data_IF_259616802978
#
_entry.id   IF_259616802978
#
_cell.length_a   1.000
_cell.length_b   1.000
_cell.length_c   1.000
_cell.angle_alpha   90.00
_cell.angle_beta   90.00
_cell.angle_gamma   90.00
#
_symmetry.space_group_name_H-M   'P 1'
#
loop_
_entity.id
_entity.type
_entity.pdbx_description
1 polymer ?
#
# COMPACT_ATOMS: atom_id res chain seq x y z
N UNK A 1 28.18 -19.89 -2.39
CA UNK A 1 26.66 -19.59 -2.27
C UNK A 1 26.10 -20.59 -2.03
N UNK A 2 24.52 -20.57 -0.92
CA UNK A 2 23.74 -22.01 -1.36
C UNK A 2 23.17 -21.70 -2.39
N UNK A 3 22.75 -22.29 -3.58
CA UNK A 3 21.89 -22.14 -4.81
C UNK A 3 20.77 -21.91 -4.66
N UNK A 4 20.46 -22.76 -3.53
CA UNK A 4 19.13 -22.83 -3.09
C UNK A 4 18.26 -22.11 -2.25
N UNK A 5 18.72 -21.15 -1.78
CA UNK A 5 18.10 -19.88 -0.86
C UNK A 5 17.36 -18.39 -1.81
N UNK A 6 16.14 -18.48 -1.54
CA UNK A 6 15.51 -17.39 -2.16
C UNK A 6 16.09 -16.34 -1.50
N UNK A 7 16.26 -14.93 -2.58
CA UNK A 7 16.35 -13.62 -2.09
C UNK A 7 16.41 -12.60 -2.57
N UNK A 8 15.51 -12.41 -2.01
CA UNK A 8 14.66 -10.89 -3.05
C UNK A 8 14.92 -9.49 -1.99
N UNK A 9 14.67 -8.64 -3.00
CA UNK A 9 14.99 -7.08 -2.22
C UNK A 9 13.69 -6.06 -2.75
N UNK A 10 13.34 -5.36 -1.36
CA UNK A 10 12.70 -3.76 -2.14
C UNK A 10 13.79 -2.88 -1.91
N UNK A 11 13.48 -1.93 -3.05
CA UNK A 11 14.62 -1.39 -3.22
C UNK A 11 14.24 0.22 -4.03
N UNK A 12 13.81 0.74 -2.74
CA UNK A 12 13.01 2.44 -3.08
C UNK A 12 14.15 3.17 -3.49
N UNK A 13 14.41 4.54 -4.41
CA UNK A 13 14.82 5.72 -4.27
C UNK A 13 13.97 6.53 -3.56
N UNK A 14 14.88 7.13 -2.34
CA UNK A 14 14.19 8.27 -1.33
C UNK A 14 13.74 9.46 -2.09
N UNK A 15 13.09 9.75 -3.17
CA UNK A 15 12.31 10.72 -4.10
C UNK A 15 10.96 10.92 -3.60
N UNK A 16 10.62 10.36 -2.40
CA UNK A 16 9.34 11.07 -2.27
C UNK A 16 8.77 9.32 -1.25
N UNK A 17 7.81 10.29 -0.58
CA UNK A 17 6.82 9.45 0.51
C UNK A 17 6.24 8.13 -0.40
N UNK A 18 5.87 6.74 0.67
CA UNK A 18 5.37 5.78 0.09
C UNK A 18 4.14 5.98 -0.25
N UNK A 19 4.14 5.09 -1.20
CA UNK A 19 2.38 4.87 -1.90
C UNK A 19 1.91 3.36 -1.47
N UNK A 20 1.03 3.25 -2.63
CA UNK A 20 0.19 1.67 -2.66
C UNK A 20 1.22 0.82 -3.54
N UNK A 21 1.45 1.99 -4.57
CA UNK A 21 2.13 0.81 -5.76
C UNK A 21 3.65 0.61 -4.80
N UNK A 22 4.69 1.20 -4.01
CA UNK A 22 6.06 0.80 -3.88
C UNK A 22 5.89 -0.40 -3.00
N UNK A 23 4.81 -0.13 -2.08
CA UNK A 23 4.27 -1.00 -1.20
C UNK A 23 3.84 -2.60 -1.15
N UNK A 24 2.82 -2.98 -2.61
CA UNK A 24 2.36 -3.78 -3.52
C UNK A 24 3.95 -4.35 -3.62
N UNK A 25 4.98 -3.61 -4.12
CA UNK A 25 6.41 -4.21 -5.08
C UNK A 25 7.24 -5.26 -3.44
N UNK A 26 7.15 -4.39 -2.64
CA UNK A 26 7.83 -4.59 -1.37
C UNK A 26 7.35 -6.28 -0.77
N UNK A 27 5.65 -5.71 -0.65
CA UNK A 27 4.80 -6.92 -0.12
C UNK A 27 4.84 -8.69 -0.93
N UNK A 28 5.28 -8.20 -2.11
CA UNK A 28 5.14 -9.83 -2.89
C UNK A 28 6.44 -9.59 -2.94
N UNK A 29 7.66 -9.29 -2.75
CA UNK A 29 9.01 -9.46 -2.56
C UNK A 29 9.26 -10.07 -1.37
N UNK A 30 8.55 -9.48 -0.06
CA UNK A 30 8.66 -9.85 1.52
C UNK A 30 7.63 -11.55 1.06
N UNK A 31 6.54 -11.83 0.92
CA UNK A 31 5.58 -12.81 0.71
C UNK A 31 6.29 -13.74 0.07
N UNK A 32 6.93 -13.82 -0.85
CA UNK A 32 8.26 -14.76 -1.59
C UNK A 32 9.40 -15.31 -0.80
N UNK A 33 9.75 -14.25 -0.47
CA UNK A 33 10.92 -14.49 0.46
C UNK A 33 10.24 -15.37 1.89
N UNK A 34 9.63 -14.80 2.65
CA UNK A 34 9.41 -15.85 3.99
C UNK A 34 8.35 -17.13 3.37
N UNK A 35 7.92 -17.25 2.53
CA UNK A 35 6.95 -18.67 2.21
C UNK A 35 8.30 -19.56 1.77
N UNK A 36 9.54 -19.23 1.39
CA UNK A 36 10.17 -20.07 0.97
C UNK A 36 11.34 -20.00 2.11
N UNK A 37 10.97 -19.32 3.09
CA UNK A 37 11.93 -18.96 4.30
C UNK A 37 13.59 -18.40 3.47
N UNK A 38 13.69 -17.86 2.71
CA UNK A 38 14.28 -16.92 2.12
C UNK A 38 15.14 -15.63 2.84
N UNK A 39 15.65 -14.56 2.39
CA UNK A 39 15.97 -12.89 2.51
C UNK A 39 15.42 -12.36 1.82
N UNK A 40 15.04 -11.37 2.49
CA UNK A 40 13.91 -10.24 2.57
C UNK A 40 14.60 -9.14 2.81
N UNK A 41 15.72 -8.29 1.52
CA UNK A 41 16.32 -7.21 2.27
C UNK A 41 15.79 -5.72 1.59
N UNK A 42 15.87 -4.64 2.46
CA UNK A 42 15.52 -3.25 1.99
C UNK A 42 17.10 -2.89 1.31
N UNK A 43 16.99 -2.29 0.80
CA UNK A 43 18.01 -1.16 -0.09
C UNK A 43 17.72 0.13 -0.23
N UNK A 44 18.45 1.17 0.03
CA UNK A 44 18.12 2.41 -0.17
C UNK A 44 19.18 2.57 -1.11
N UNK A 45 18.06 3.31 -2.38
CA UNK A 45 18.60 3.65 -3.67
C UNK A 45 18.47 4.81 -3.90
N UNK A 46 19.52 5.60 -3.32
CA UNK A 46 20.01 7.20 -3.10
C UNK A 46 21.24 7.97 -3.70
N UNK A 47 21.27 7.12 -4.96
CA UNK A 47 22.13 7.28 -5.70
C UNK A 47 22.12 9.15 -6.52
N UNK A 48 20.95 9.11 -6.59
CA UNK A 48 19.93 10.51 -7.33
C UNK A 48 19.54 11.91 -6.33
N UNK A 49 20.91 12.26 -5.59
CA UNK A 49 21.30 13.59 -4.44
C UNK A 49 19.94 14.78 -5.06
N UNK A 50 19.88 14.81 -6.36
CA UNK A 50 19.26 16.41 -6.63
C UNK A 50 17.82 15.88 -6.71
N UNK A 51 17.27 14.65 -6.41
CA UNK A 51 15.59 14.37 -6.27
C UNK A 51 15.32 13.63 -5.06
N UNK A 52 16.47 13.70 -3.58
CA UNK A 52 16.32 12.99 -2.83
C UNK A 52 15.36 13.98 -1.92
N UNK A 53 14.25 13.67 -0.91
CA UNK A 53 13.74 14.00 -0.23
C UNK A 53 13.51 13.96 1.15
N UNK A 54 14.00 14.72 2.30
CA UNK A 54 14.11 14.58 3.71
C UNK A 54 12.85 14.00 3.87
N UNK A 55 13.68 13.58 5.18
CA UNK A 55 12.96 12.47 5.87
C UNK A 55 11.92 11.29 4.81
N UNK A 56 12.42 11.06 3.91
CA UNK A 56 11.88 10.19 3.18
C UNK A 56 12.39 8.58 3.60
N UNK A 57 13.45 8.60 3.63
CA UNK A 57 14.23 7.31 4.01
C UNK A 57 13.66 6.52 5.42
N UNK A 58 13.15 7.42 5.97
CA UNK A 58 12.58 7.04 8.00
C UNK A 58 11.31 6.82 7.06
N UNK A 59 10.58 7.41 6.36
CA UNK A 59 9.19 7.14 5.78
C UNK A 59 8.73 6.03 4.88
N UNK A 60 9.86 6.01 4.73
CA UNK A 60 9.90 4.49 3.95
C UNK A 60 9.73 3.20 4.40
N UNK A 61 10.84 3.52 5.39
CA UNK A 61 11.09 2.39 6.71
C UNK A 61 10.13 2.41 7.34
N UNK A 62 9.16 3.53 8.39
CA UNK A 62 8.29 3.35 8.81
C UNK A 62 6.82 3.00 8.37
N UNK A 63 6.64 3.31 7.01
CA UNK A 63 5.50 2.94 5.98
C UNK A 63 6.07 1.16 6.32
N UNK A 64 6.67 0.58 6.00
CA UNK A 64 6.77 -1.09 6.18
C UNK A 64 7.05 -1.54 7.42
N UNK A 65 7.05 -1.22 7.98
CA UNK A 65 7.17 -1.22 10.14
C UNK A 65 5.65 -1.34 10.17
N UNK A 66 4.91 -0.54 10.09
CA UNK A 66 3.69 -0.13 10.17
C UNK A 66 2.73 -1.59 9.70
N UNK A 67 2.92 -1.74 7.97
CA UNK A 67 2.64 -2.57 7.70
C UNK A 67 2.91 -4.48 8.56
N UNK A 68 3.95 -4.53 8.78
CA UNK A 68 4.40 -5.68 9.44
C UNK A 68 5.72 -6.28 7.92
N UNK A 69 5.94 -5.44 7.53
CA UNK A 69 6.63 -6.00 6.20
C UNK A 69 7.97 -5.50 6.85
N UNK A 70 8.92 -6.52 7.78
CA UNK A 70 10.04 -6.42 7.96
C UNK A 70 11.26 -6.85 7.45
N UNK A 71 11.89 -6.48 7.31
CA UNK A 71 13.23 -7.16 6.43
C UNK A 71 14.66 -7.76 7.33
N UNK A 72 14.94 -8.71 6.45
CA UNK A 72 16.01 -9.69 7.32
C UNK A 72 17.47 -8.82 7.23
N UNK A 73 17.95 -8.58 6.37
CA UNK A 73 18.77 -7.07 5.96
C UNK A 73 18.50 -6.00 5.92
N UNK A 74 19.27 -5.09 6.10
CA UNK A 74 18.70 -3.01 5.90
C UNK A 74 19.68 -2.56 6.37
N UNK A 75 19.11 -0.99 6.20
CA UNK A 75 20.01 0.14 6.52
C UNK A 75 20.05 -0.03 8.06
N UNK A 76 19.28 -0.62 8.49
CA UNK A 76 18.90 -0.49 10.07
C UNK A 76 19.48 -1.56 11.48
N UNK A 77 19.28 -2.76 10.56
CA UNK A 77 19.46 -4.08 11.29
C UNK A 77 20.68 -4.66 10.63
N UNK A 78 21.49 -3.87 9.60
CA UNK A 78 22.93 -4.29 9.34
C UNK A 78 22.61 -5.70 8.10
N UNK A 79 23.46 -6.69 7.73
CA UNK A 79 23.70 -7.74 7.18
C UNK A 79 25.26 -7.91 6.73
N UNK A 80 25.30 -9.43 6.24
CA UNK A 80 26.43 -9.49 5.45
C UNK A 80 27.07 -8.38 4.47
N UNK A 81 26.09 -7.72 4.22
CA UNK A 81 26.64 -6.76 2.76
C UNK A 81 26.18 -5.48 2.74
N UNK A 82 26.19 -5.02 4.13
CA UNK A 82 26.32 -3.79 4.80
C UNK A 82 27.39 -3.02 4.07
N UNK A 83 27.30 -1.60 3.77
CA UNK A 83 25.82 -0.81 4.24
C UNK A 83 24.55 -1.49 2.99
N UNK A 84 23.30 -0.98 2.99
CA UNK A 84 22.28 -0.95 2.69
C UNK A 84 21.73 0.01 2.16
N UNK A 85 22.68 1.33 1.96
CA UNK A 85 22.48 2.65 1.22
C UNK A 85 23.58 2.56 0.71
N UNK A 86 23.18 3.04 -1.20
CA UNK A 86 23.63 3.16 -2.32
C UNK A 86 24.83 4.23 -2.28
N UNK A 87 24.48 5.32 -1.49
CA UNK A 87 25.84 6.60 -1.41
C UNK A 87 26.39 5.98 -0.70
N UNK A 88 26.67 5.12 0.51
CA UNK A 88 27.50 4.27 1.41
C UNK A 88 28.36 3.02 0.35
N UNK A 89 28.18 2.72 -0.85
CA UNK A 89 28.42 2.02 -1.05
C UNK A 89 29.55 2.42 -2.55
N UNK A 90 30.01 3.26 -2.50
CA UNK A 90 30.63 4.17 -3.63
C UNK A 90 32.03 3.12 -4.29
N UNK A 91 32.71 3.12 -3.12
CA UNK A 91 34.13 2.18 -3.61
C UNK A 91 33.67 1.14 -4.45
N UNK A 92 32.38 0.52 -3.77
CA UNK A 92 32.19 -1.06 -4.86
C UNK A 92 31.47 -0.79 -6.38
N UNK A 93 31.15 0.66 -6.01
CA UNK A 93 30.44 1.29 -7.85
C UNK A 93 32.15 1.03 -8.67
N UNK A 94 33.10 1.77 -8.30
CA UNK A 94 33.95 2.00 -8.59
C UNK A 94 35.36 0.95 -8.87
N UNK A 95 35.12 0.30 -8.11
CA UNK A 95 35.60 -1.59 -8.32
C UNK A 95 35.32 -1.74 -9.51
N UNK A 96 33.53 -2.07 -9.69
CA UNK A 96 33.15 -2.64 -10.44
C UNK A 96 33.42 -1.78 -11.87
N UNK A 97 33.49 -0.79 -11.78
CA UNK A 97 33.44 0.61 -12.62
C UNK A 97 35.32 -0.27 -13.71
N UNK A 98 35.88 -0.01 -12.70
CA UNK A 98 37.12 0.03 -13.71
C UNK A 98 37.34 -1.84 -13.86
N UNK A 99 36.59 -3.15 -13.06
CA UNK A 99 36.85 -3.97 -13.68
C UNK A 99 35.72 -3.99 -15.20
N UNK A 100 35.40 -3.00 -15.33
CA UNK A 100 34.71 -3.31 -17.06
C UNK A 100 35.69 -2.18 -17.79
N UNK A 101 36.33 -1.49 -17.09
CA UNK A 101 37.04 -0.71 -18.12
C UNK A 101 38.41 -1.73 -18.66
N UNK A 102 38.78 -2.61 -17.36
CA UNK A 102 39.46 -3.18 -17.74
C UNK A 102 39.52 -4.52 -18.90
N UNK A 103 37.88 -4.56 -18.72
CA UNK A 103 37.20 -5.97 -19.73
C UNK A 103 36.80 -5.48 -21.41
N UNK A 104 37.39 -4.20 -21.15
CA UNK A 104 36.78 -3.49 -22.60
C UNK A 104 35.56 -2.93 -22.24
N UNK A 105 34.71 -3.12 -21.65
CA UNK A 105 33.35 -2.65 -21.90
C UNK A 105 32.89 -1.03 -20.95
N UNK A 106 33.69 -0.43 -20.60
CA UNK A 106 33.58 0.74 -20.36
C UNK A 106 34.86 2.03 -20.92
N UNK A 107 34.37 2.91 -20.75
CA UNK A 107 35.13 4.02 -21.62
C UNK A 107 34.82 5.31 -20.79
N UNK A 108 35.36 6.14 -20.67
CA UNK A 108 35.25 7.67 -20.33
C UNK A 108 34.86 8.11 -21.24
N UNK A 109 33.35 9.09 -20.92
CA UNK A 109 32.64 10.09 -21.94
C UNK A 109 33.64 11.20 -22.47
N UNK A 110 33.78 11.32 -24.05
CA UNK A 110 34.71 12.35 -24.12
C UNK A 110 33.79 13.51 -24.34
N UNK A 111 32.28 13.48 -24.98
CA UNK A 111 31.59 14.71 -25.15
C UNK A 111 31.11 15.52 -23.13
N UNK A 112 30.72 16.47 -23.51
CA UNK A 112 29.81 17.84 -22.47
C UNK A 112 28.42 17.39 -22.40
N UNK A 113 28.16 17.36 -21.58
CA UNK A 113 26.12 17.69 -21.69
C UNK A 113 25.61 18.23 -23.02
N UNK A 114 26.28 19.13 -22.98
CA UNK A 114 26.08 20.53 -23.96
C UNK A 114 25.87 19.86 -25.64
N UNK A 115 27.01 19.14 -25.76
CA UNK A 115 27.25 18.28 -26.89
C UNK A 115 26.34 17.14 -27.18
N UNK A 116 26.29 16.41 -26.19
CA UNK A 116 24.90 15.58 -25.78
C UNK A 116 23.55 16.00 -25.94
N UNK A 117 23.29 17.03 -26.05
CA UNK A 117 21.82 17.88 -26.11
C UNK A 117 22.28 18.18 -27.36
N UNK A 118 22.95 18.71 -27.79
CA UNK A 118 22.56 18.94 -29.59
C UNK A 118 22.74 17.60 -30.67
N UNK A 119 23.77 16.88 -29.67
CA UNK A 119 23.47 15.22 -30.72
C UNK A 119 22.16 14.85 -30.83
N UNK A 120 21.33 14.88 -29.31
CA UNK A 120 19.82 14.39 -29.25
C UNK A 120 18.61 15.48 -29.76
N UNK A 121 18.83 16.80 -30.27
CA UNK A 121 17.96 17.79 -30.90
C UNK A 121 18.20 17.51 -32.48
N UNK A 122 19.17 17.45 -32.95
CA UNK A 122 19.94 17.00 -34.35
C UNK A 122 18.64 15.43 -34.85
N UNK A 123 19.00 14.45 -33.93
CA UNK A 123 18.43 13.32 -33.98
C UNK A 123 16.30 13.49 -33.58
N UNK A 124 16.36 14.37 -33.24
CA UNK A 124 14.89 15.08 -32.80
C UNK A 124 13.99 15.70 -34.09
N UNK A 125 15.16 16.49 -34.24
CA UNK A 125 15.16 17.11 -36.23
C UNK A 125 15.02 16.37 -36.89
N UNK A 126 15.69 15.03 -37.22
CA UNK A 126 15.76 14.32 -38.12
C UNK A 126 14.63 13.09 -38.23
N UNK A 127 13.79 13.17 -36.78
CA UNK A 127 13.05 12.14 -36.49
C UNK A 127 13.38 10.64 -36.49
N UNK A 128 14.86 10.37 -36.31
CA UNK A 128 15.19 9.38 -36.00
C UNK A 128 15.74 8.90 -34.32
N UNK A 129 15.40 7.96 -33.68
CA UNK A 129 15.74 7.75 -32.33
C UNK A 129 17.25 7.80 -32.34
N UNK A 130 17.38 8.52 -30.86
CA UNK A 130 19.25 9.26 -30.96
C UNK A 130 19.70 7.90 -29.65
N UNK A 131 20.43 6.91 -30.48
CA UNK A 131 21.45 6.04 -30.01
C UNK A 131 22.92 6.57 -29.81
N UNK A 132 23.12 6.91 -28.29
CA UNK A 132 24.73 7.41 -28.21
C UNK A 132 25.82 6.17 -28.63
N UNK A 133 25.32 5.07 -28.72
CA UNK A 133 26.33 4.44 -29.00
C UNK A 133 27.37 4.58 -30.94
N UNK A 134 25.74 5.21 -31.72
CA UNK A 134 26.37 5.97 -33.31
C UNK A 134 27.14 7.48 -32.95
N UNK A 135 27.87 7.86 -31.64
CA UNK A 135 28.45 8.93 -31.64
C UNK A 135 29.32 8.87 -30.62
N UNK A 136 29.99 7.62 -30.03
CA UNK A 136 30.89 6.95 -29.49
C UNK A 136 32.20 7.39 -30.20
N UNK A 137 33.19 7.90 -29.49
CA UNK A 137 34.46 8.18 -29.82
C UNK A 137 35.19 7.09 -28.82
N UNK A 138 36.24 6.50 -29.95
CA UNK A 138 36.56 5.21 -28.93
C UNK A 138 38.48 5.38 -29.37
N UNK A 139 38.87 6.67 -29.81
CA UNK A 139 39.83 6.85 -30.81
C UNK A 139 40.90 7.82 -29.46
N UNK A 140 40.20 8.40 -28.40
CA UNK A 140 40.63 8.96 -27.16
C UNK A 140 40.61 7.98 -26.09
N UNK A 141 41.72 7.53 -26.31
CA UNK A 141 41.49 5.87 -24.77
C UNK A 141 41.68 7.40 -23.66
N UNK A 142 40.76 7.88 -23.19
CA UNK A 142 40.74 8.45 -21.83
C UNK A 142 41.21 8.04 -20.91
N UNK A 143 42.11 8.07 -19.41
CA UNK A 143 42.04 7.33 -18.50
C UNK A 143 40.95 7.61 -17.50
N UNK A 144 40.34 6.89 -17.03
CA UNK A 144 39.37 6.73 -15.52
C UNK A 144 40.26 7.38 -14.74
N UNK A 145 39.80 8.60 -14.49
CA UNK A 145 40.46 9.43 -12.95
C UNK A 145 39.89 8.85 -11.62
N UNK A 146 38.35 8.80 -12.14
CA UNK A 146 37.32 8.75 -10.95
C UNK A 146 36.32 10.25 -10.77
N UNK A 147 37.11 11.47 -11.18
CA UNK A 147 37.00 12.56 -10.90
C UNK A 147 36.54 13.18 -11.65
N UNK A 148 35.38 14.10 -11.68
CA UNK A 148 34.53 15.37 -12.85
C UNK A 148 34.83 14.28 -14.77
N UNK A 149 34.74 13.05 -14.54
CA UNK A 149 34.46 12.45 -15.77
C UNK A 149 33.32 11.02 -15.78
N UNK A 150 32.28 11.40 -17.02
CA UNK A 150 31.30 10.25 -17.27
C UNK A 150 31.63 9.27 -17.70
N UNK A 151 31.56 7.86 -17.07
CA UNK A 151 32.00 6.61 -17.34
C UNK A 151 30.91 5.88 -18.53
N UNK A 152 30.68 5.60 -19.37
CA UNK A 152 29.24 4.61 -20.10
C UNK A 152 30.26 3.19 -20.09
N UNK A 153 28.91 2.74 -20.46
CA UNK A 153 28.98 1.11 -20.85
C UNK A 153 29.20 1.36 -22.15
N UNK A 154 29.62 0.16 -22.83
CA UNK A 154 29.84 0.18 -24.32
C UNK A 154 29.25 -1.35 -24.44
N UNK A 155 28.12 -0.86 -25.16
CA UNK A 155 27.62 -2.11 -25.78
C UNK A 155 28.02 -3.16 -26.72
N UNK A 156 28.97 -3.69 -26.49
CA UNK A 156 29.90 -4.45 -27.98
C UNK A 156 28.86 -5.47 -28.62
N UNK A 157 27.89 -6.45 -27.88
CA UNK A 157 27.08 -6.99 -28.50
C UNK A 157 25.90 -7.07 -28.72
N UNK A 158 25.41 -6.19 -29.89
CA UNK A 158 24.05 -5.53 -30.33
C UNK A 158 23.62 -6.97 -30.79
N UNK A 159 22.86 -8.09 -29.97
CA UNK A 159 21.85 -8.89 -29.89
C UNK A 159 20.64 -8.75 -29.91
N UNK A 160 19.77 -9.56 -30.07
CA UNK A 160 18.10 -9.57 -29.59
C UNK A 160 18.71 -10.51 -28.62
N UNK A 161 17.89 -9.78 -26.93
CA UNK A 161 18.24 -10.37 -25.46
C UNK A 161 16.72 -11.64 -25.62
N UNK A 162 16.73 -12.66 -25.43
CA UNK A 162 15.49 -13.00 -24.39
C UNK A 162 16.00 -13.66 -23.23
N UNK A 163 14.73 -13.32 -22.71
CA UNK A 163 14.15 -13.67 -21.62
C UNK A 163 12.99 -14.08 -21.00
N UNK A 164 12.69 -14.93 -19.67
CA UNK A 164 12.13 -15.44 -19.14
C UNK A 164 11.38 -14.58 -18.02
N UNK A 165 10.22 -13.63 -18.26
CA UNK A 165 9.50 -13.26 -17.14
C UNK A 165 8.05 -13.86 -16.33
N UNK A 166 8.51 -14.08 -14.80
CA UNK A 166 7.58 -14.58 -14.28
C UNK A 166 5.69 -14.51 -14.99
N UNK A 167 5.34 -13.29 -14.30
CA UNK A 167 4.40 -12.32 -15.22
C UNK A 167 3.83 -12.23 -16.53
N UNK A 168 5.11 -11.91 -17.07
CA UNK A 168 4.92 -12.04 -18.82
C UNK A 168 4.86 -13.41 -19.69
N UNK A 169 5.88 -14.17 -19.16
CA UNK A 169 5.93 -15.08 -19.95
C UNK A 169 7.30 -14.61 -20.72
N UNK A 170 7.79 -15.40 -21.86
CA UNK A 170 8.81 -15.40 -22.72
C UNK A 170 8.97 -13.75 -23.53
N UNK A 171 9.60 -12.86 -23.19
CA UNK A 171 10.01 -11.61 -23.35
C UNK A 171 10.99 -11.72 -24.54
N UNK A 172 11.44 -10.45 -25.03
CA UNK A 172 12.61 -10.14 -25.73
C UNK A 172 12.49 -8.60 -26.87
N UNK A 173 13.49 -8.14 -26.46
CA UNK A 173 14.01 -6.93 -27.20
C UNK A 173 14.92 -6.90 -28.08
N UNK A 174 14.73 -6.29 -29.55
CA UNK A 174 15.38 -6.10 -30.56
C UNK A 174 17.09 -4.97 -30.34
N UNK A 175 17.36 -4.67 -31.23
CA UNK A 175 18.74 -4.15 -31.26
C UNK A 175 18.78 -2.67 -31.00
N UNK A 176 17.69 -2.52 -30.87
CA UNK A 176 16.57 -0.71 -31.17
C UNK A 176 16.68 -0.65 -29.43
N UNK A 177 16.40 -1.56 -28.40
CA UNK A 177 16.95 -1.12 -27.40
C UNK A 177 18.14 -1.38 -26.31
N UNK A 178 19.27 -1.26 -27.36
CA UNK A 178 20.28 -1.33 -27.01
C UNK A 178 21.16 -0.20 -27.12
N UNK A 179 21.85 0.35 -26.09
CA UNK A 179 22.71 1.94 -26.18
C UNK A 179 23.79 1.68 -25.12
N UNK A 180 24.37 2.40 -25.50
CA UNK A 180 25.65 2.83 -24.45
C UNK A 180 25.20 3.43 -23.22
N UNK A 181 25.08 3.61 -22.06
CA UNK A 181 24.44 4.39 -20.93
C UNK A 181 25.35 4.56 -19.90
N UNK A 182 25.54 5.50 -19.23
CA UNK A 182 26.02 5.95 -18.31
C UNK A 182 25.96 5.48 -17.09
N UNK A 183 26.97 4.78 -16.87
CA UNK A 183 27.46 3.74 -15.56
C UNK A 183 28.02 4.82 -14.16
N UNK A 184 28.51 6.06 -14.22
CA UNK A 184 29.06 6.92 -13.23
C UNK A 184 28.97 8.16 -14.05
N UNK A 185 28.68 8.80 -13.62
CA UNK A 185 28.35 10.29 -13.67
C UNK A 185 29.53 11.58 -13.29
N UNK A 186 29.53 12.34 -13.87
CA UNK A 186 30.86 13.13 -13.83
C UNK A 186 30.79 13.64 -11.70
N UNK A 187 29.84 13.41 -11.03
CA UNK A 187 29.58 13.66 -9.56
C UNK A 187 30.37 12.67 -9.02
N UNK A 188 30.37 11.49 -9.49
CA UNK A 188 31.12 10.27 -8.97
C UNK A 188 30.25 9.45 -8.03
N UNK A 189 28.92 10.04 -8.58
CA UNK A 189 27.61 8.48 -8.31
C UNK A 189 27.35 7.80 -9.49
N UNK A 190 27.18 6.61 -9.19
CA UNK A 190 26.16 5.45 -10.08
C UNK A 190 25.05 5.87 -10.51
N UNK A 191 24.79 5.19 -11.88
CA UNK A 191 23.10 5.50 -12.11
C UNK A 191 22.67 4.65 -11.73
N UNK A 192 21.70 4.55 -12.08
CA UNK A 192 20.27 3.32 -11.10
C UNK A 192 20.73 2.56 -12.13
N UNK A 193 20.82 2.30 -13.61
CA UNK A 193 21.06 1.46 -14.08
C UNK A 193 22.50 0.41 -13.79
N UNK A 194 23.50 0.65 -13.53
CA UNK A 194 24.63 0.72 -13.17
C UNK A 194 24.33 -0.39 -11.19
N UNK A 195 23.86 0.44 -10.29
CA UNK A 195 23.95 0.46 -9.16
C UNK A 195 23.13 -0.80 -9.15
N UNK A 196 22.24 -0.93 -9.05
CA UNK A 196 20.95 -2.27 -8.70
C UNK A 196 21.69 -3.09 -9.43
N UNK A 197 22.54 -3.35 -10.93
CA UNK A 197 22.86 -4.93 -10.70
C UNK A 197 24.05 -5.27 -10.50
N UNK A 198 24.97 -3.93 -9.98
CA UNK A 198 25.83 -4.84 -9.03
C UNK A 198 25.68 -5.24 -7.78
N UNK A 199 24.40 -4.06 -6.91
CA UNK A 199 24.23 -4.75 -5.40
C UNK A 199 23.41 -6.11 -5.49
N UNK A 200 22.52 -5.99 -6.68
CA UNK A 200 21.79 -7.66 -7.29
C UNK A 200 22.80 -8.63 -6.74
N UNK A 201 23.79 -8.63 -7.77
CA UNK A 201 25.34 -9.37 -8.02
C UNK A 201 25.62 -9.76 -6.52
N UNK A 202 25.91 -8.77 -5.99
CA UNK A 202 26.85 -8.82 -4.88
C UNK A 202 25.83 -9.57 -3.54
N UNK A 203 25.10 -8.90 -3.26
CA UNK A 203 23.53 -9.60 -2.54
C UNK A 203 23.31 -10.98 -2.87
N UNK A 204 23.52 -11.29 -3.82
CA UNK A 204 22.89 -12.77 -4.21
C UNK A 204 21.76 -12.77 -4.25
N UNK A 205 20.77 -11.99 -4.90
CA UNK A 205 19.45 -11.54 -5.78
C UNK A 205 19.06 -12.59 -6.50
N UNK A 206 18.27 -13.78 -6.54
CA UNK A 206 17.59 -14.48 -7.09
C UNK A 206 16.05 -14.13 -7.75
N UNK A 207 15.64 -13.08 -6.91
CA UNK A 207 14.43 -12.83 -7.55
C UNK A 207 14.26 -11.28 -7.53
N UNK A 208 13.90 -10.37 -9.04
CA UNK A 208 13.45 -9.34 -9.32
C UNK A 208 12.30 -9.06 -9.47
N UNK A 209 11.17 -8.24 -8.43
CA UNK A 209 9.92 -8.06 -8.26
C UNK A 209 10.38 -6.37 -8.65
N UNK A 210 9.54 -5.93 -9.73
CA UNK A 210 9.86 -4.24 -10.19
C UNK A 210 8.57 -4.49 -11.04
N UNK A 211 8.08 -2.59 -11.13
CA UNK A 211 6.99 -2.33 -11.52
C UNK A 211 7.31 -2.91 -13.01
N UNK A 212 6.32 -3.04 -14.01
CA UNK A 212 6.56 -3.21 -15.51
C UNK A 212 7.11 -2.08 -16.38
N UNK A 213 7.32 -0.70 -15.81
CA UNK A 213 8.18 -0.12 -16.86
C UNK A 213 9.26 -0.02 -16.89
N UNK A 214 10.14 -0.90 -15.73
CA UNK A 214 11.24 -1.44 -16.20
C UNK A 214 11.82 -2.66 -17.60
N UNK A 215 10.46 -3.30 -17.59
CA UNK A 215 10.66 -4.29 -19.16
C UNK A 215 11.40 -3.98 -20.17
N UNK A 216 11.30 -2.81 -20.61
CA UNK A 216 12.30 -2.26 -21.98
C UNK A 216 13.54 -1.73 -21.29
N UNK A 217 14.11 -1.68 -19.84
CA UNK A 217 15.26 -1.90 -19.79
C UNK A 217 16.12 -2.92 -19.74
N UNK A 218 14.94 -3.82 -19.62
CA UNK A 218 16.12 -5.16 -19.16
C UNK A 218 17.06 -5.92 -20.43
N UNK A 219 16.52 -5.27 -21.40
CA UNK A 219 18.18 -5.58 -21.92
C UNK A 219 19.74 -4.79 -21.70
N UNK A 220 19.65 -3.98 -21.21
CA UNK A 220 20.94 -2.95 -20.87
C UNK A 220 20.89 -3.97 -19.49
N UNK A 221 20.41 -4.40 -18.53
CA UNK A 221 20.90 -4.88 -17.81
C UNK A 221 21.53 -6.54 -17.80
N UNK A 222 20.53 -6.97 -19.00
CA UNK A 222 21.23 -7.92 -19.41
C UNK A 222 22.59 -8.33 -19.71
N UNK A 223 23.13 -6.77 -20.58
CA UNK A 223 24.37 -6.61 -21.18
C UNK A 223 25.35 -6.66 -20.32
N UNK A 224 24.36 -5.72 -19.35
CA UNK A 224 25.40 -5.69 -18.02
C UNK A 224 26.48 -7.04 -17.31
N UNK A 225 24.94 -7.98 -17.22
CA UNK A 225 25.33 -9.19 -16.26
C UNK A 225 26.21 -9.99 -17.48
N UNK A 226 25.98 -10.04 -18.47
CA UNK A 226 26.57 -10.47 -19.62
C UNK A 226 28.32 -10.10 -19.64
N UNK A 227 28.83 -9.10 -19.74
CA UNK A 227 29.82 -8.10 -19.70
C UNK A 227 30.71 -8.56 -18.24
N UNK A 228 29.81 -8.68 -17.12
CA UNK A 228 30.67 -9.07 -15.56
C UNK A 228 30.58 -10.86 -15.69
N UNK A 229 30.16 -11.66 -16.49
CA UNK A 229 30.03 -12.92 -16.37
C UNK A 229 29.19 -13.25 -15.27
N UNK A 230 28.12 -12.49 -14.91
CA UNK A 230 27.20 -12.64 -13.90
C UNK A 230 25.78 -13.74 -14.43
N UNK A 231 25.17 -14.39 -13.70
CA UNK A 231 23.92 -15.01 -14.09
C UNK A 231 22.69 -13.95 -13.39
N UNK A 232 22.00 -13.51 -14.73
CA UNK A 232 20.99 -12.45 -14.14
C UNK A 232 19.53 -13.36 -13.16
N UNK A 233 19.03 -12.54 -12.46
CA UNK A 233 17.56 -13.05 -11.21
C UNK A 233 16.92 -13.67 -12.43
N UNK A 234 15.52 -13.92 -11.67
CA UNK A 234 14.31 -14.47 -12.21
C UNK A 234 13.82 -13.14 -12.25
N UNK A 235 13.64 -12.50 -12.98
CA UNK A 235 12.74 -11.18 -13.21
C UNK A 235 10.71 -12.02 -12.85
N UNK A 236 10.26 -10.83 -12.21
CA UNK A 236 8.85 -10.58 -11.92
C UNK A 236 8.36 -9.35 -12.05
N UNK A 237 8.05 -8.98 -13.39
CA UNK A 237 7.28 -7.21 -13.74
C UNK A 237 6.02 -7.43 -13.30
N UNK A 238 5.68 -6.70 -12.49
CA UNK A 238 4.25 -6.03 -11.60
C UNK A 238 3.81 -5.25 -12.45
N UNK A 239 2.29 -5.84 -13.24
CA UNK A 239 1.62 -4.72 -13.77
C UNK A 239 1.32 -3.43 -12.82
N UNK A 240 0.86 -1.88 -13.42
CA UNK A 240 0.42 -1.21 -12.58
C UNK A 240 -0.77 -1.07 -11.60
N UNK A 241 -0.90 -0.65 -10.86
CA UNK A 241 -2.07 -0.83 -10.09
C UNK A 241 -3.13 0.68 -10.70
N UNK A 242 -4.01 0.56 -10.89
CA UNK A 242 -4.95 1.85 -11.93
C UNK A 242 -5.63 2.13 -10.99
N UNK A 243 -6.30 3.17 -11.06
CA UNK A 243 -7.16 4.28 -10.46
C UNK A 243 -8.69 3.78 -10.47
N UNK A 244 -9.46 3.71 -10.31
CA UNK A 244 -10.76 3.68 -9.69
C UNK A 244 -11.57 3.30 -10.82
N UNK A 245 -11.14 4.73 -12.03
CA UNK A 245 -11.90 4.73 -13.41
C UNK A 245 -10.81 3.43 -14.66
N UNK A 246 -10.08 2.49 -14.00
CA UNK A 246 -9.40 1.47 -14.82
C UNK A 246 -8.40 2.23 -15.64
N UNK A 247 -8.77 3.17 -16.09
CA UNK A 247 -7.94 3.32 -17.22
C UNK A 247 -6.33 4.46 -17.33
N UNK A 248 -6.16 4.82 -15.76
CA UNK A 248 -4.85 5.33 -15.57
C UNK A 248 -4.55 5.04 -14.68
N UNK A 249 -2.82 4.79 -14.24
CA UNK A 249 -1.76 4.60 -13.75
C UNK A 249 -2.47 4.98 -12.18
N UNK A 250 -2.51 4.55 -11.17
CA UNK A 250 -2.46 5.33 -9.70
C UNK A 250 -1.44 6.17 -9.27
N UNK A 251 -1.88 6.90 -9.50
CA UNK A 251 -0.69 8.12 -9.10
C UNK A 251 -0.42 9.06 -7.71
N UNK A 252 0.21 10.14 -7.36
CA UNK A 252 -0.30 11.29 -6.46
C UNK A 252 -1.82 12.07 -6.81
N UNK A 253 -1.67 12.19 -8.49
CA UNK A 253 -2.81 13.32 -8.88
C UNK A 253 -3.94 12.52 -8.69
N UNK A 254 -3.58 11.52 -8.98
CA UNK A 254 -4.91 10.03 -9.41
C UNK A 254 -5.73 9.51 -7.54
N UNK A 255 -5.42 10.29 -6.42
CA UNK A 255 -6.10 9.61 -5.44
C UNK A 255 -4.57 8.61 -4.87
N UNK A 256 -3.09 8.37 -5.29
CA UNK A 256 -2.56 7.75 -4.25
C UNK A 256 -2.51 8.40 -3.48
N UNK A 257 -2.57 7.81 -2.23
CA UNK A 257 -2.36 8.27 -0.52
C UNK A 257 -0.85 8.37 -0.31
N UNK A 258 -0.38 8.53 0.73
CA UNK A 258 0.44 8.41 1.51
C UNK A 258 -0.05 6.96 2.17
N UNK A 259 0.82 5.66 2.91
CA UNK A 259 0.60 4.91 2.96
C UNK A 259 0.50 4.98 5.02
N UNK A 260 1.29 5.97 5.13
CA UNK A 260 0.75 6.73 6.85
C UNK A 260 -0.84 7.85 6.91
N UNK A 261 -1.12 8.16 5.57
CA UNK A 261 -2.10 8.48 6.14
C UNK A 261 -3.34 7.76 6.11
N UNK A 262 -3.03 6.18 5.71
CA UNK A 262 -4.06 5.09 6.16
C UNK A 262 -4.35 5.17 7.38
N UNK A 263 -2.98 4.67 8.27
CA UNK A 263 -2.81 5.19 9.67
C UNK A 263 -3.58 6.24 10.45
N UNK A 264 -3.48 7.36 9.78
CA UNK A 264 -3.94 8.52 10.36
C UNK A 264 -5.75 8.48 10.37
N UNK A 265 -5.85 7.93 9.31
CA UNK A 265 -7.52 7.41 8.70
C UNK A 265 -8.07 6.22 9.47
N UNK A 266 -7.40 5.69 10.10
CA UNK A 266 -8.18 4.60 11.16
C UNK A 266 -7.75 3.00 10.62
N UNK A 267 -7.53 2.70 9.25
CA UNK A 267 -7.20 1.42 8.79
C UNK A 267 -6.26 0.65 9.42
N UNK A 268 -6.70 -0.69 9.70
CA UNK A 268 -5.90 -1.44 10.19
C UNK A 268 -4.56 -1.79 9.12
N UNK A 269 -3.25 -2.12 9.85
CA UNK A 269 -2.29 -2.26 9.17
C UNK A 269 -2.46 -3.97 8.18
N UNK A 270 -3.12 -5.12 9.02
CA UNK A 270 -3.96 -6.09 8.65
C UNK A 270 -4.32 -6.28 7.01
N UNK A 271 -5.59 -5.20 7.60
CA UNK A 271 -6.82 -4.67 6.29
C UNK A 271 -5.62 -4.55 5.31
N UNK A 272 -5.41 -3.32 5.63
CA UNK A 272 -4.36 -2.95 3.75
C UNK A 272 -3.15 -3.78 3.61
N UNK A 273 -2.45 -4.68 4.17
CA UNK A 273 -1.72 -5.67 3.74
C UNK A 273 -2.04 -6.87 2.90
N UNK A 274 -3.15 -7.03 3.34
CA UNK A 274 -4.14 -7.98 2.85
C UNK A 274 -5.15 -7.57 1.34
N UNK A 275 -5.76 -6.60 1.48
CA UNK A 275 -6.50 -5.80 0.39
C UNK A 275 -4.79 -5.81 -0.65
N UNK A 276 -3.84 -5.26 -0.61
CA UNK A 276 -2.48 -4.86 -1.19
C UNK A 276 -2.21 -6.26 -1.66
N UNK A 277 -2.07 -7.43 -1.01
CA UNK A 277 -1.54 -8.62 -1.80
C UNK A 277 -2.66 -9.10 -2.64
N UNK A 278 -3.94 -9.07 -2.46
CA UNK A 278 -5.40 -9.08 -3.89
C UNK A 278 -4.95 -7.97 -4.80
N UNK A 279 -4.54 -7.36 -4.45
CA UNK A 279 -4.02 -5.76 -6.06
C UNK A 279 -3.22 -6.91 -6.71
N UNK A 280 -3.86 -7.85 -8.10
CA UNK A 280 -2.88 -8.52 -8.92
C UNK A 280 -2.45 -9.94 -8.74
N UNK A 281 -2.47 -10.84 -7.35
CA UNK A 281 -2.75 -11.81 -7.07
C UNK A 281 -4.10 -12.44 -6.24
N UNK A 282 -3.99 -13.60 -6.48
CA UNK A 282 -5.03 -14.05 -5.91
C UNK A 282 -4.69 -15.89 -5.53
N UNK A 283 -4.98 -16.53 -4.55
CA UNK A 283 -4.66 -17.87 -4.21
C UNK A 283 -5.50 -18.75 -4.43
N UNK A 284 -6.76 -18.44 -4.84
CA UNK A 284 -7.68 -19.57 -5.71
C UNK A 284 -8.63 -19.58 -4.38
N UNK A 285 -9.92 -20.21 -4.60
CA UNK A 285 -10.89 -20.23 -3.62
C UNK A 285 -11.62 -18.88 -3.54
N UNK A 286 -12.07 -19.12 -2.26
CA UNK A 286 -13.61 -17.78 -1.95
C UNK A 286 -12.75 -17.23 -0.66
N UNK A 287 -12.26 -17.55 0.04
CA UNK A 287 -11.50 -16.82 1.11
C UNK A 287 -10.67 -15.46 0.41
N UNK A 288 -11.06 -14.58 0.98
CA UNK A 288 -10.63 -13.51 0.88
C UNK A 288 -9.49 -12.32 2.50
N UNK A 289 -10.42 -12.82 2.79
CA UNK A 289 -9.55 -11.69 4.28
C UNK A 289 -8.78 -13.40 4.89
N UNK A 290 -7.76 -12.98 5.17
CA UNK A 290 -6.36 -13.80 5.41
C UNK A 290 -5.33 -12.63 6.48
N UNK A 291 -4.87 -13.05 7.33
CA UNK A 291 -3.96 -13.01 8.21
C UNK A 291 -2.63 -12.73 7.42
N UNK A 292 -1.40 -12.49 8.01
CA UNK A 292 -0.16 -12.36 7.62
C UNK A 292 0.66 -13.99 6.76
N UNK A 293 0.23 -14.90 8.04
CA UNK A 293 0.93 -15.88 7.92
C UNK A 293 0.03 -16.96 7.10
N UNK A 294 -1.01 -16.77 6.93
CA UNK A 294 -2.26 -17.53 6.16
C UNK A 294 -1.84 -16.70 4.33
N UNK A 295 -1.39 -15.31 4.18
CA UNK A 295 -1.29 -15.07 2.84
C UNK A 295 0.42 -15.46 2.24
N UNK A 296 1.46 -15.45 3.57
CA UNK A 296 2.55 -15.92 3.43
C UNK A 296 2.80 -17.75 3.07
N UNK A 297 1.75 -18.66 3.72
CA UNK A 297 1.57 -19.57 2.98
C UNK A 297 0.67 -19.82 1.85
N UNK A 298 0.16 -19.35 1.66
CA UNK A 298 -0.81 -19.40 0.28
C UNK A 298 0.05 -18.43 -1.28
N UNK A 299 1.15 -17.60 -1.05
CA UNK A 299 1.53 -17.12 -1.66
C UNK A 299 2.19 -18.02 -2.81
N UNK A 300 1.76 -17.48 -4.18
CA UNK A 300 2.60 -17.70 -5.18
C UNK A 300 2.79 -16.95 -6.00
N UNK A 301 3.87 -16.60 -6.74
CA UNK A 301 4.21 -15.84 -7.98
C UNK A 301 4.06 -16.21 -8.80
N UNK A 302 3.80 -17.64 -9.39
CA UNK A 302 3.07 -17.84 -11.00
C UNK A 302 1.52 -17.74 -10.84
N UNK A 303 1.01 -17.13 -9.77
CA UNK A 303 -0.50 -16.89 -10.01
C UNK A 303 -0.91 -15.24 -9.91
N UNK A 304 0.44 -14.61 -9.94
CA UNK A 304 0.67 -12.69 -10.40
C UNK A 304 -0.09 -12.76 -11.52
N UNK A 305 -1.20 -11.84 -12.04
CA UNK A 305 -1.69 -11.37 -13.01
C UNK A 305 -0.76 -10.45 -14.06
N UNK A 306 -1.19 -10.02 -15.01
CA UNK A 306 -0.96 -9.73 -16.15
C UNK A 306 -1.42 -8.62 -16.20
N UNK A 307 -2.69 -8.34 -15.82
CA UNK A 307 -3.78 -7.00 -15.59
C UNK A 307 -3.49 -6.52 -14.56
N UNK A 308 -3.29 -4.81 -15.01
CA UNK A 308 -3.42 -3.81 -13.94
C UNK A 308 -4.61 -4.08 -12.73
N UNK A 309 -4.42 -3.90 -11.80
CA UNK A 309 -4.93 -4.29 -10.90
C UNK A 309 -5.71 -2.55 -10.32
N UNK A 310 -7.23 -2.80 -10.45
CA UNK A 310 -7.85 -1.07 -9.74
C UNK A 310 -7.56 -1.38 -8.33
N UNK A 311 -7.44 0.06 -7.80
CA UNK A 311 -7.76 0.71 -6.29
C UNK A 311 -9.34 0.75 -6.17
N UNK A 312 -10.14 -0.27 -5.39
CA UNK A 312 -10.84 0.23 -4.78
C UNK A 312 -11.13 0.36 -3.80
N UNK A 313 -11.51 1.50 -2.92
CA UNK A 313 -12.13 1.95 -1.88
C UNK A 313 -12.71 1.53 -0.98
N UNK A 314 -13.88 0.89 -2.01
CA UNK A 314 -15.45 0.52 -1.41
C UNK A 314 -14.77 -0.89 -0.53
N UNK A 315 -13.81 -1.35 -1.71
CA UNK A 315 -13.63 -3.11 -1.39
C UNK A 315 -12.34 -2.30 0.01
N UNK A 316 -11.72 -2.08 -0.04
CA UNK A 316 -10.67 -1.82 1.22
C UNK A 316 -11.13 -1.60 2.42
N UNK A 317 -12.53 -0.47 2.36
CA UNK A 317 -13.21 -0.85 3.22
C UNK A 317 -13.91 -1.67 4.24
N UNK A 318 -14.44 -2.57 2.95
CA UNK A 318 -14.84 -3.78 3.41
C UNK A 318 -13.80 -4.76 4.19
N UNK A 319 -12.65 -4.72 3.81
CA UNK A 319 -11.43 -5.28 4.09
C UNK A 319 -10.82 -4.86 5.11
N UNK A 320 -11.56 -3.48 5.83
CA UNK A 320 -10.69 -2.78 7.27
C UNK A 320 -11.83 -3.31 7.49
N UNK A 321 -12.96 -3.11 7.65
CA UNK A 321 -14.46 -3.79 8.58
C UNK A 321 -14.39 -5.44 8.84
N UNK A 322 -14.10 -6.08 7.78
CA UNK A 322 -13.89 -7.97 8.34
C UNK A 322 -12.63 -7.90 9.03
N UNK A 323 -11.57 -7.29 9.35
CA UNK A 323 -10.60 -7.42 10.05
C UNK A 323 -10.86 -6.99 11.48
N UNK A 324 -11.30 -5.52 11.74
CA UNK A 324 -12.18 -4.99 12.59
C UNK A 324 -13.01 -5.99 13.33
N UNK A 325 -13.88 -6.85 12.88
CA UNK A 325 -14.82 -7.61 13.47
C UNK A 325 -13.78 -8.95 14.13
N UNK A 326 -12.58 -9.03 13.60
CA UNK A 326 -12.03 -10.51 14.13
C UNK A 326 -11.21 -9.94 15.30
N UNK A 327 -10.94 -8.65 15.71
CA UNK A 327 -10.24 -8.14 16.57
C UNK A 327 -11.01 -9.10 18.38
N UNK A 328 -10.20 -9.02 19.07
CA UNK A 328 -11.05 -9.11 20.42
C UNK A 328 -10.99 -7.38 21.12
N UNK A 329 -12.16 -7.70 22.03
CA UNK A 329 -12.62 -6.64 22.67
C UNK A 329 -11.78 -5.68 22.87
N UNK A 330 -10.33 -5.77 24.37
CA UNK A 330 -9.46 -5.68 24.16
C UNK A 330 -8.74 -4.85 23.36
N UNK A 331 -8.70 -5.69 22.17
CA UNK A 331 -7.87 -4.92 21.45
C UNK A 331 -8.42 -3.84 20.11
N UNK A 332 -10.06 -4.21 20.19
CA UNK A 332 -10.39 -3.28 19.38
C UNK A 332 -10.79 -1.73 20.05
N UNK A 333 -10.80 -1.70 21.58
CA UNK A 333 -10.90 -0.68 22.29
C UNK A 333 -9.17 -0.08 22.12
N UNK A 334 -7.91 -0.87 22.53
CA UNK A 334 -6.84 -0.21 22.49
C UNK A 334 -6.76 0.60 21.34
N UNK A 335 -7.06 0.17 19.74
CA UNK A 335 -6.74 0.57 18.49
C UNK A 335 -7.41 1.71 18.03
N UNK A 336 -9.15 1.85 19.09
CA UNK A 336 -10.00 3.20 18.82
C UNK A 336 -9.45 4.63 19.78
N UNK A 337 -8.79 4.11 20.77
CA UNK A 337 -8.79 5.35 21.87
C UNK A 337 -8.05 6.44 21.11
N UNK A 338 -7.45 6.51 20.72
CA UNK A 338 -7.05 7.81 20.15
C UNK A 338 -8.28 8.35 19.19
N UNK A 339 -9.47 8.01 18.97
CA UNK A 339 -10.39 8.15 17.79
C UNK A 339 -11.43 8.56 18.65
N UNK A 340 -11.60 7.99 19.87
CA UNK A 340 -12.75 8.33 21.11
C UNK A 340 -12.67 9.19 21.12
N UNK A 341 -14.25 10.30 21.44
CA UNK A 341 -13.84 11.67 22.51
C UNK A 341 -14.11 11.18 23.84
N UNK A 342 -13.21 12.13 25.11
CA UNK A 342 -12.86 12.03 26.25
C UNK A 342 -14.49 11.51 27.32
N UNK A 343 -15.27 12.01 26.92
CA UNK A 343 -16.65 11.61 27.41
C UNK A 343 -16.93 10.25 27.46
N UNK A 344 -16.45 9.15 26.17
CA UNK A 344 -16.72 8.01 26.05
C UNK A 344 -15.97 7.30 27.06
N UNK A 345 -14.37 7.62 26.91
CA UNK A 345 -13.43 7.42 27.04
C UNK A 345 -13.53 6.87 28.77
N UNK A 346 -14.53 7.78 29.29
CA UNK A 346 -14.91 8.14 31.25
C UNK A 346 -15.73 7.18 31.63
N UNK A 347 -16.22 6.80 30.27
CA UNK A 347 -17.17 5.48 30.27
C UNK A 347 -17.54 3.95 29.81
N UNK A 348 -16.25 3.40 30.37
CA UNK A 348 -15.79 1.88 29.48
C UNK A 348 -16.81 1.08 30.09
N UNK A 349 -17.86 1.07 30.92
CA UNK A 349 -18.69 0.06 31.17
C UNK A 349 -19.43 0.07 30.15
N UNK A 350 -20.20 1.58 29.63
CA UNK A 350 -21.18 1.97 28.76
C UNK A 350 -20.58 1.22 27.17
N UNK A 351 -19.29 2.18 27.22
CA UNK A 351 -18.14 1.21 25.55
C UNK A 351 -18.37 0.06 25.73
N UNK A 352 -17.90 -0.89 26.30
CA UNK A 352 -18.00 -2.15 26.75
C UNK A 352 -19.31 -3.02 26.05
N UNK A 353 -20.63 -2.58 26.42
CA UNK A 353 -21.76 -3.43 26.08
C UNK A 353 -22.33 -2.88 24.96
N UNK A 354 -21.61 -2.02 23.99
CA UNK A 354 -21.97 -1.41 22.72
C UNK A 354 -20.85 -2.02 21.56
N UNK A 355 -19.54 -2.24 22.07
CA UNK A 355 -18.88 -2.45 21.03
C UNK A 355 -19.29 -3.46 19.80
N UNK A 356 -20.15 -3.98 20.03
CA UNK A 356 -20.88 -4.86 18.88
C UNK A 356 -21.89 -3.81 17.45
N UNK A 357 -21.96 -3.13 18.45
CA UNK A 357 -22.85 -2.01 17.64
C UNK A 357 -22.22 -1.46 16.79
N UNK A 358 -21.15 -0.72 17.66
CA UNK A 358 -19.79 0.16 17.08
C UNK A 358 -19.05 -0.57 15.56
N UNK A 359 -18.75 -1.69 15.75
CA UNK A 359 -18.40 -2.57 14.86
C UNK A 359 -19.26 -2.30 13.40
N UNK A 360 -20.35 -2.76 13.61
CA UNK A 360 -21.54 -2.60 12.55
C UNK A 360 -21.66 -1.28 11.95
N UNK A 361 -20.99 -0.59 12.63
CA UNK A 361 -21.47 1.16 12.22
C UNK A 361 -19.82 2.13 11.40
N UNK A 362 -18.83 1.60 12.10
CA UNK A 362 -17.42 1.72 10.85
C UNK A 362 -17.18 0.98 9.64
N UNK A 363 -16.30 1.47 9.17
CA UNK A 363 -15.42 1.26 8.04
C UNK A 363 -13.79 1.47 8.66
N UNK A 364 -13.83 2.28 9.64
CA UNK A 364 -12.66 2.90 10.20
C UNK A 364 -12.40 3.53 11.09
N UNK A 365 -11.51 2.67 12.07
CA UNK A 365 -11.27 3.69 13.60
C UNK A 365 -11.81 4.87 13.45
N UNK A 366 -11.15 5.23 12.97
CA UNK A 366 -11.61 6.97 13.13
C UNK A 366 -13.40 7.35 12.96
N UNK A 367 -14.11 6.22 12.14
CA UNK A 367 -15.04 6.72 12.28
C UNK A 367 -16.28 6.49 13.37
N UNK A 368 -15.31 6.08 14.36
CA UNK A 368 -15.98 5.67 15.71
C UNK A 368 -16.29 7.75 15.98
N UNK A 369 -15.24 8.55 15.90
CA UNK A 369 -15.57 9.71 16.61
C UNK A 369 -17.04 10.48 16.20
N UNK A 370 -17.39 10.37 14.67
CA UNK A 370 -18.95 11.05 14.02
C UNK A 370 -19.64 10.08 15.24
N UNK A 371 -19.80 9.18 15.13
CA UNK A 371 -20.62 8.20 16.17
C UNK A 371 -21.24 8.53 17.25
N UNK A 372 -20.19 9.43 17.80
CA UNK A 372 -20.17 10.26 19.23
C UNK A 372 -20.36 11.90 19.22
N UNK A 373 -20.48 12.02 18.27
CA UNK A 373 -20.58 13.40 18.10
C UNK A 373 -21.73 14.02 18.87
N UNK A 374 -21.97 15.29 18.99
CA UNK A 374 -23.30 16.05 19.58
C UNK A 374 -24.53 15.74 18.56
N UNK A 375 -25.30 14.97 18.27
CA UNK A 375 -26.44 14.01 17.51
C UNK A 375 -25.88 12.84 16.65
N UNK A 376 -24.56 12.49 16.97
CA UNK A 376 -24.56 11.31 16.29
C UNK A 376 -24.93 10.24 16.85
N UNK A 377 -24.90 9.00 15.90
CA UNK A 377 -25.83 7.91 16.21
C UNK A 377 -25.68 7.24 17.29
N UNK A 378 -24.62 7.22 18.04
CA UNK A 378 -24.81 6.66 19.11
C UNK A 378 -24.33 7.77 20.57
N UNK A 379 -24.62 8.70 20.36
CA UNK A 379 -24.25 9.89 21.57
C UNK A 379 -24.96 9.64 22.71
N UNK A 380 -26.01 9.32 22.44
CA UNK A 380 -27.53 9.29 23.05
C UNK A 380 -27.09 7.86 24.20
N UNK A 381 -26.72 6.79 24.23
CA UNK A 381 -25.74 6.21 25.37
C UNK A 381 -25.38 6.95 26.48
N UNK A 382 -24.48 7.98 25.67
CA UNK A 382 -23.77 8.66 26.67
C UNK A 382 -24.39 10.26 27.41
N UNK A 383 -25.06 10.40 26.32
CA UNK A 383 -25.77 11.90 26.57
C UNK A 383 -27.48 11.66 26.22
N UNK A 384 -27.89 12.55 27.11
CA UNK A 384 -29.01 12.50 27.05
C UNK A 384 -29.81 13.51 25.51
N UNK A 385 -30.03 12.78 25.26
CA UNK A 385 -31.12 13.20 23.51
C UNK A 385 -31.39 14.65 23.19
N UNK A 386 -31.30 15.54 22.56
CA UNK A 386 -31.66 16.97 22.60
C UNK A 386 -32.68 16.73 21.63
N UNK A 387 -33.96 16.85 20.74
CA UNK A 387 -34.72 16.94 19.24
C UNK A 387 -35.86 18.19 19.35
N UNK A 388 -35.89 18.35 18.38
CA UNK A 388 -37.04 19.37 18.37
C UNK A 388 -38.33 17.98 18.47
N UNK A 389 -39.32 18.97 19.64
CA UNK A 389 -40.38 18.08 19.76
C UNK A 389 -41.67 17.41 18.54
N UNK A 390 -41.48 18.48 17.64
CA UNK A 390 -41.99 17.88 16.58
C UNK A 390 -41.33 16.67 15.83
N UNK A 391 -40.10 16.14 16.08
CA UNK A 391 -39.17 14.96 15.26
C UNK A 391 -40.02 13.68 16.22
N UNK A 392 -40.38 13.51 16.85
CA UNK A 392 -41.69 12.75 18.07
C UNK A 392 -42.62 12.52 17.28
N UNK A 393 -43.22 13.18 16.51
CA UNK A 393 -44.63 12.52 15.60
C UNK A 393 -43.98 12.18 14.53
N UNK A 394 -44.39 11.04 14.11
CA UNK A 394 -43.80 10.37 12.77
C UNK A 394 -44.47 10.78 11.71
N UNK A 395 -43.60 11.65 10.60
CA UNK A 395 -43.56 11.92 8.99
C UNK A 395 -44.82 11.03 8.50
N UNK A 396 -45.50 9.36 9.08
CA UNK A 396 -46.11 8.98 7.84
C UNK A 396 -47.09 8.67 9.38
N UNK A 397 -47.62 9.45 9.82
CA UNK A 397 -48.71 9.01 10.29
C UNK A 397 -50.11 9.73 10.27
N UNK A 398 -51.01 8.99 10.16
CA UNK A 398 -52.38 8.91 9.64
C UNK A 398 -53.43 9.71 10.84
N UNK A 399 -52.76 10.24 12.45
CA UNK A 399 -53.31 10.57 13.42
C UNK A 399 -53.78 11.88 13.50
N UNK A 400 -53.62 12.83 12.30
CA UNK A 400 -53.61 14.35 12.21
C UNK A 400 -52.97 15.06 13.01
N UNK A 401 -54.42 16.31 13.76
CA UNK A 401 -53.94 17.07 14.48
C UNK A 401 -53.92 16.11 15.82
N UNK A 402 -54.13 14.88 16.52
CA UNK A 402 -54.09 13.99 17.40
C UNK A 402 -52.94 13.48 18.18
N UNK A 403 -52.20 13.72 16.63
CA UNK A 403 -50.58 13.09 16.64
C UNK A 403 -49.86 13.35 18.24
N UNK A 404 -49.97 14.54 18.42
CA UNK A 404 -49.19 14.96 19.69
C UNK A 404 -49.55 14.08 20.83
N UNK A 405 -51.04 14.36 21.03
CA UNK A 405 -51.69 13.80 22.62
C UNK A 405 -51.33 11.88 22.14
N UNK A 406 -51.40 11.61 21.26
CA UNK A 406 -51.71 10.12 21.00
C UNK A 406 -49.50 9.66 21.31
N UNK A 407 -48.89 10.60 20.97
CA UNK A 407 -47.94 10.16 20.68
C UNK A 407 -46.97 10.20 23.20
N UNK A 408 -47.61 11.26 23.40
CA UNK A 408 -47.66 10.94 25.10
C UNK A 408 -48.06 9.77 25.15
N UNK A 409 -49.41 9.14 25.58
CA UNK A 409 -50.32 7.93 25.33
C UNK A 409 -49.12 7.36 24.97
N UNK A 410 -48.62 6.96 23.89
CA UNK A 410 -47.80 5.55 23.39
C UNK A 410 -46.25 5.55 24.27
N UNK A 411 -46.05 6.67 24.27
CA UNK A 411 -44.53 6.95 25.27
C UNK A 411 -44.77 6.35 27.05
N UNK A 412 -45.93 6.88 27.71
CA UNK A 412 -46.67 6.70 28.60
C UNK A 412 -46.64 4.88 29.20
N UNK A 413 -47.63 4.02 28.06
CA UNK A 413 -47.60 2.91 27.78
C UNK A 413 -46.14 1.86 27.56
N UNK A 414 -45.38 2.56 26.44
CA UNK A 414 -44.09 1.67 26.38
C UNK A 414 -43.37 1.75 28.15
N UNK A 415 -42.97 2.76 28.21
CA UNK A 415 -42.48 3.19 29.77
C UNK A 415 -43.27 2.39 30.69
N UNK A 416 -44.48 2.32 31.27
CA UNK A 416 -44.92 1.64 31.73
C UNK A 416 -44.72 -0.12 31.61
N UNK A 417 -44.77 -0.21 30.39
CA UNK A 417 -44.03 -2.07 30.14
C UNK A 417 -43.02 -2.26 30.61
N UNK A 418 -42.08 -1.37 30.14
CA UNK A 418 -40.59 -1.62 30.28
C UNK A 418 -40.03 -1.36 31.63
N UNK A 419 -40.98 -0.44 32.95
CA UNK A 419 -40.87 -0.21 34.34
C UNK A 419 -41.60 -1.83 34.85
N UNK A 420 -42.38 -2.49 34.37
CA UNK A 420 -43.12 -3.53 34.82
C UNK A 420 -41.91 -4.94 34.36
N UNK A 421 -40.64 -4.68 33.62
CA UNK A 421 -40.34 -5.99 33.63
C UNK A 421 -39.16 -6.01 34.90
N UNK A 422 -39.21 -7.49 34.97
CA UNK A 422 -38.06 -8.03 36.58
C UNK A 422 -37.22 -7.85 34.88
N UNK A 423 -35.54 -7.61 36.58
CA UNK A 423 -34.34 -7.49 35.75
C UNK A 423 -33.79 -8.80 35.09
N UNK A 424 -34.22 -9.72 35.90
CA UNK A 424 -33.61 -11.39 34.96
C UNK A 424 -34.35 -11.27 33.80
N UNK A 425 -35.35 -10.57 33.41
CA UNK A 425 -36.19 -10.88 31.86
C UNK A 425 -35.72 -9.62 30.84
N UNK A 426 -34.62 -8.71 31.31
CA UNK A 426 -34.01 -7.72 30.70
C UNK A 426 -33.42 -8.27 29.70
N UNK A 427 -34.01 -9.20 28.73
CA UNK A 427 -33.12 -9.42 27.54
C UNK A 427 -33.60 -8.82 26.00
N UNK A 428 -33.02 -8.68 25.17
CA UNK A 428 -33.71 -8.36 23.81
C UNK A 428 -34.37 -9.06 23.35
N UNK A 429 -34.88 -9.66 23.32
CA UNK A 429 -36.13 -10.79 22.66
C UNK A 429 -37.18 -10.41 23.27
N UNK A 430 -37.32 -10.61 24.82
CA UNK A 430 -38.26 -10.43 25.88
C UNK A 430 -38.77 -8.89 25.52
N UNK A 431 -38.02 -8.15 25.37
CA UNK A 431 -38.28 -6.48 25.05
C UNK A 431 -39.01 -6.19 24.34
N UNK A 432 -38.31 -6.54 22.96
CA UNK A 432 -39.19 -6.93 21.93
C UNK A 432 -40.06 -7.32 21.86
N UNK A 433 -40.47 -8.32 22.31
CA UNK A 433 -41.74 -9.29 22.09
C UNK A 433 -43.21 -8.35 22.91
N UNK A 434 -43.10 -7.43 24.56
CA UNK A 434 -43.53 -6.97 24.74
C UNK A 434 -44.19 -5.67 24.30
N UNK A 435 -42.79 -5.13 23.68
CA UNK A 435 -43.18 -3.76 22.84
C UNK A 435 -43.95 -3.61 21.43
N UNK A 436 -43.80 -5.07 20.75
CA UNK A 436 -44.20 -5.11 19.61
C UNK A 436 -45.75 -5.62 20.23
N UNK A 437 -46.10 -6.41 21.25
CA UNK A 437 -47.24 -6.82 21.50
C UNK A 437 -48.06 -5.48 21.26
N UNK A 438 -47.50 -4.53 22.15
CA UNK A 438 -48.21 -3.17 22.46
C UNK A 438 -48.49 -2.43 20.97
N UNK A 439 -47.24 -2.12 20.12
CA UNK A 439 -47.13 -1.49 19.00
C UNK A 439 -48.14 -1.87 18.11
N UNK A 440 -48.55 -3.06 18.29
CA UNK A 440 -49.37 -3.79 17.41
C UNK A 440 -50.75 -3.30 17.11
N UNK A 441 -50.92 -3.46 18.38
CA UNK A 441 -52.52 -2.84 19.01
C UNK A 441 -52.99 -1.35 18.57
N UNK A 442 -51.39 -0.28 18.84
CA UNK A 442 -51.43 1.07 19.19
C UNK A 442 -51.96 1.53 17.86
N UNK A 443 -50.73 1.00 16.96
CA UNK A 443 -50.27 1.35 15.57
C UNK A 443 -48.52 1.68 15.55
N UNK A 444 -48.41 0.50 14.89
CA UNK A 444 -47.03 -0.03 14.87
C UNK A 444 -45.77 0.96 14.75
N UNK A 445 -46.20 1.89 13.69
CA UNK A 445 -45.31 2.62 12.90
C UNK A 445 -45.45 3.92 14.03
N UNK A 446 -46.32 4.42 14.17
CA UNK A 446 -46.39 5.86 15.50
C UNK A 446 -45.53 5.35 16.92
N UNK A 447 -45.94 4.41 16.89
CA UNK A 447 -45.23 3.75 18.73
C UNK A 447 -43.61 3.51 18.37
N UNK A 448 -43.26 2.72 17.82
CA UNK A 448 -41.63 2.81 17.22
C UNK A 448 -40.93 3.98 17.00
N UNK A 449 -41.60 4.69 16.15
CA UNK A 449 -41.27 6.30 15.72
C UNK A 449 -40.85 7.13 17.19
N UNK A 450 -41.93 7.19 17.70
CA UNK A 450 -42.35 8.01 19.05
C UNK A 450 -41.26 7.45 19.94
N UNK A 451 -41.01 6.01 20.38
CA UNK A 451 -40.17 5.30 20.96
C UNK A 451 -38.91 5.76 20.61
N UNK A 452 -38.31 5.31 19.28
CA UNK A 452 -37.26 5.67 18.96
C UNK A 452 -36.11 7.02 19.28
N UNK A 453 -37.20 7.88 18.57
CA UNK A 453 -36.99 9.45 18.99
C UNK A 453 -36.64 9.93 20.47
N UNK A 454 -37.50 9.49 21.59
CA UNK A 454 -37.45 9.19 22.93
C UNK A 454 -36.13 9.05 23.45
N UNK A 455 -35.81 7.67 22.87
CA UNK A 455 -34.49 6.78 23.10
C UNK A 455 -33.64 8.20 22.79
N UNK A 456 -33.32 8.07 21.54
CA UNK A 456 -32.10 8.54 20.74
C UNK A 456 -31.76 9.97 20.27
N UNK A 457 -33.60 10.56 20.67
CA UNK A 457 -33.30 12.11 19.95
C UNK A 457 -33.21 11.93 18.52
N UNK A 458 -32.88 10.66 17.56
CA UNK A 458 -32.83 10.90 15.62
C UNK A 458 -34.13 10.30 15.27
N UNK A 459 -33.54 10.52 13.98
CA UNK A 459 -35.46 9.72 12.89
C UNK A 459 -34.87 7.99 12.35
N UNK A 460 -33.44 8.14 12.45
CA UNK A 460 -32.67 6.72 12.10
C UNK A 460 -31.74 6.80 13.50
N UNK A 461 -31.66 5.36 14.02
CA UNK A 461 -30.72 4.91 14.94
C UNK A 461 -30.92 2.95 14.72
N UNK A 462 -29.95 2.98 15.15
CA UNK A 462 -30.08 1.45 15.41
C UNK A 462 -31.55 1.05 15.82
N UNK A 463 -31.56 -0.65 16.02
CA UNK A 463 -33.17 -0.89 16.54
C UNK A 463 -33.45 -0.21 17.60
N UNK A 464 -34.49 -0.14 18.39
CA UNK A 464 -34.54 0.86 19.44
C UNK A 464 -34.64 -0.02 20.73
#
# INVERSE_FOLDING_TARGET
MNKDKIVTRFAPSPTGFMHVGGVRTALFSYLWAKKNNGTFILRIEDTDKAREVDGSIDHIMESLKWLGIDWDQGPDNGGPYSPYKQSDRLDLYNKYAQKLIDLGYAYVDPHTEEEIEKLRQEAEINKVPFLYREHRSLENNIPWTGIEQTLRFEVKDIKRYEWDDIVYGKLSAGTEALDDFVLIKADGYPTYNFAHVIDDIEMGVTHVMRGQEFVSSTPKYLSLYDALGATPPIFVSLPHIMADCGNKKLGKRDGAKDILDYREEGYLPEALFNFLAFLGWNPGGEVEIMSHDELINAFDITRLQKGGAQFDDVKLNWYNREHIKKLSDDEFIKRMDSFLPDHVKQNLEILNKILYIIRDHIDKLSDVKDLFTTSGELDFFFNKPIYEKSLIISPKTKLGNIAGEKVEEFLEGVKNILMNIDESNWDMEFIKGKIMDYADKNGRGDVLWAMRVALTGLAKSPDP
#
